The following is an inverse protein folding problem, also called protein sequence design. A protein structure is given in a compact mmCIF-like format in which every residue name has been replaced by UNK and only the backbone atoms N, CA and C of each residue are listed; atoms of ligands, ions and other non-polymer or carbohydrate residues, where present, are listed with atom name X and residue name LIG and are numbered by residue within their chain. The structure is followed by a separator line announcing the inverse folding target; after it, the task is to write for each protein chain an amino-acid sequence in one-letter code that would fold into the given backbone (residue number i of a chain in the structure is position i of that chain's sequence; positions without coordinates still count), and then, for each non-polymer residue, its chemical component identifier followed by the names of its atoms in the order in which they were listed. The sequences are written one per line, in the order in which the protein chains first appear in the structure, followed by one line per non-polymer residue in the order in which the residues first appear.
data_IF_494916970711
#
_entry.id   IF_494916970711
#
_cell.length_a   1.000
_cell.length_b   1.000
_cell.length_c   1.000
_cell.angle_alpha   90.00
_cell.angle_beta   90.00
_cell.angle_gamma   90.00
#
_symmetry.space_group_name_H-M   'P 1'
#
loop_
_entity.id
_entity.type
_entity.pdbx_description
1 polymer ?
#
# COMPACT_ATOMS: atom_id res chain seq x y z
N UNK A 1 -0.18 -1.21 15.87
CA UNK A 1 -0.81 -0.21 16.96
C UNK A 1 -0.05 1.08 17.28
N UNK A 2 0.97 1.72 16.50
CA UNK A 2 1.88 3.03 16.98
C UNK A 2 1.56 3.40 16.08
N UNK A 3 0.86 3.70 14.60
CA UNK A 3 0.01 4.40 13.78
C UNK A 3 -0.72 5.33 14.37
N UNK A 4 -1.70 5.20 15.50
CA UNK A 4 -2.48 5.98 15.74
C UNK A 4 -1.90 7.17 16.42
N UNK A 5 -0.56 7.05 17.47
CA UNK A 5 -0.29 8.00 18.12
C UNK A 5 0.77 8.89 17.22
N UNK A 6 0.96 8.46 15.51
CA UNK A 6 1.36 9.08 15.13
C UNK A 6 0.83 10.19 13.96
N UNK A 7 -0.79 10.03 14.03
CA UNK A 7 -1.40 10.57 13.58
C UNK A 7 -1.82 12.23 14.36
N UNK A 8 -1.10 13.12 13.65
CA UNK A 8 -0.65 14.71 14.37
C UNK A 8 -2.64 15.04 14.25
N UNK A 9 -3.66 14.30 13.62
CA UNK A 9 -5.20 14.85 13.74
C UNK A 9 -5.46 14.82 15.28
N UNK A 10 -4.74 13.89 16.49
CA UNK A 10 -4.84 13.52 17.84
C UNK A 10 -4.28 14.71 18.73
N UNK A 11 -3.66 15.42 17.81
CA UNK A 11 -2.97 16.73 18.54
C UNK A 11 -3.62 17.72 18.09
N UNK A 12 -4.80 18.00 17.05
CA UNK A 12 -5.50 19.23 16.58
C UNK A 12 -4.59 19.77 15.31
N UNK A 13 -3.84 19.11 14.72
CA UNK A 13 -2.70 19.73 13.63
C UNK A 13 -3.19 18.63 12.19
N UNK A 14 -3.64 19.46 11.16
CA UNK A 14 -4.14 18.41 9.95
C UNK A 14 -2.96 18.01 9.95
N UNK A 15 -3.91 16.62 9.72
CA UNK A 15 -2.47 15.32 9.08
C UNK A 15 -3.49 15.16 7.42
N UNK A 16 -2.25 14.96 5.83
CA UNK A 16 -2.55 14.16 5.10
C UNK A 16 -1.94 12.75 5.47
N UNK A 17 -2.53 11.60 4.52
CA UNK A 17 -1.70 10.64 4.47
C UNK A 17 -1.15 10.24 3.22
N UNK A 18 0.47 10.07 3.26
CA UNK A 18 1.68 9.60 2.44
C UNK A 18 1.98 8.37 2.29
N UNK A 19 1.94 7.99 1.15
CA UNK A 19 2.69 6.63 0.74
C UNK A 19 4.07 7.22 -0.51
N UNK A 20 5.10 6.67 0.18
CA UNK A 20 6.07 6.48 -0.37
C UNK A 20 6.94 5.26 -1.14
N UNK A 21 7.02 4.86 -1.75
CA UNK A 21 7.99 3.48 -1.76
C UNK A 21 9.74 3.55 -1.74
N UNK A 22 9.64 2.55 -1.07
CA UNK A 22 11.17 2.31 -0.38
C UNK A 22 12.06 1.76 -1.96
N UNK A 23 13.25 2.10 -2.02
CA UNK A 23 14.61 1.43 -2.83
C UNK A 23 13.97 -0.42 -3.10
N UNK A 24 13.41 -0.84 -1.89
CA UNK A 24 12.84 -2.40 -2.55
C UNK A 24 11.51 -2.78 -2.96
N UNK A 25 11.00 -1.23 -3.34
CA UNK A 25 9.39 -1.77 -3.58
C UNK A 25 8.59 -1.65 -2.10
N UNK A 26 9.19 -1.83 -0.80
CA UNK A 26 7.95 -1.29 0.24
C UNK A 26 7.17 0.07 0.53
N UNK A 27 6.14 -0.37 0.63
CA UNK A 27 5.60 1.15 0.56
C UNK A 27 5.88 1.62 2.36
N UNK A 28 6.41 2.90 2.52
CA UNK A 28 6.08 3.40 3.68
C UNK A 28 4.51 4.39 4.11
N UNK A 29 4.10 3.67 4.86
CA UNK A 29 2.29 4.54 4.41
C UNK A 29 2.51 5.27 6.27
N UNK A 30 2.34 7.18 6.04
CA UNK A 30 2.72 7.62 6.91
C UNK A 30 1.78 8.98 7.15
N UNK A 31 1.41 9.56 8.34
CA UNK A 31 0.70 11.02 8.43
C UNK A 31 1.55 11.86 8.30
N UNK A 32 1.63 12.85 7.16
CA UNK A 32 2.22 13.79 7.40
C UNK A 32 1.69 15.09 7.91
N UNK A 33 1.91 15.84 8.13
CA UNK A 33 1.76 17.27 8.80
C UNK A 33 1.39 18.21 7.72
N UNK A 34 -0.21 18.91 7.43
CA UNK A 34 -0.40 19.78 6.40
C UNK A 34 0.51 21.24 6.91
N UNK A 35 1.26 21.52 6.26
CA UNK A 35 1.76 23.42 6.50
C UNK A 35 1.52 24.23 5.33
N UNK A 36 1.19 25.47 5.93
CA UNK A 36 1.21 26.31 5.09
C UNK A 36 2.19 27.47 5.29
N UNK A 37 2.14 28.23 3.96
CA UNK A 37 3.52 29.66 4.05
C UNK A 37 2.73 30.70 4.72
N UNK A 38 3.35 31.08 5.59
CA UNK A 38 3.00 32.71 5.67
C UNK A 38 4.70 33.29 5.78
N UNK A 39 4.17 34.79 5.82
CA UNK A 39 5.50 35.85 5.42
C UNK A 39 5.64 36.47 6.62
N UNK A 40 6.78 36.26 7.77
CA UNK A 40 6.76 36.97 8.86
C UNK A 40 6.96 38.60 8.33
N UNK A 41 7.30 39.40 9.35
CA UNK A 41 7.25 40.68 9.17
C UNK A 41 8.07 41.16 8.68
N UNK A 42 9.44 40.12 8.73
CA UNK A 42 11.08 40.09 8.75
C UNK A 42 10.95 39.71 6.91
N UNK A 43 10.15 39.56 5.88
CA UNK A 43 10.22 39.44 4.49
C UNK A 43 10.60 37.92 4.82
N UNK A 44 10.68 37.25 5.80
CA UNK A 44 10.89 35.64 5.15
C UNK A 44 9.60 34.97 5.33
N UNK A 45 9.47 33.66 4.44
CA UNK A 45 8.38 32.66 4.33
C UNK A 45 8.98 31.50 5.34
N UNK A 46 7.94 31.66 6.23
CA UNK A 46 8.00 30.34 6.99
C UNK A 46 6.97 29.42 6.56
N UNK A 47 7.08 27.78 7.27
CA UNK A 47 6.24 27.03 7.13
C UNK A 47 5.04 26.48 8.67
N UNK A 48 4.12 27.09 8.73
CA UNK A 48 3.07 27.33 9.65
C UNK A 48 1.90 25.59 9.86
N UNK A 49 2.28 25.19 10.54
CA UNK A 49 1.07 23.82 10.66
C UNK A 49 -0.25 24.34 10.68
N UNK A 50 -0.72 23.81 9.74
CA UNK A 50 -2.35 23.85 9.68
C UNK A 50 -2.82 23.05 10.98
N UNK A 51 -3.63 23.99 11.27
CA UNK A 51 -4.86 23.83 12.53
C UNK A 51 -5.94 22.85 12.02
N UNK A 52 -6.62 21.82 12.86
CA UNK A 52 -8.17 21.17 12.34
C UNK A 52 -9.44 21.72 13.03
N UNK A 53 -10.32 21.71 12.45
CA UNK A 53 -11.37 22.26 13.19
C UNK A 53 -12.39 21.67 14.21
N UNK A 54 -11.47 20.50 14.29
CA UNK A 54 -11.88 19.49 15.72
C UNK A 54 -11.07 19.74 16.82
N UNK A 55 -11.73 19.34 18.25
CA UNK A 55 -11.10 19.59 19.90
C UNK A 55 -9.99 18.08 19.57
N UNK A 56 -8.71 19.17 19.72
CA UNK A 56 -7.25 18.38 20.05
C UNK A 56 -7.92 17.11 21.32
N UNK A 57 -7.19 16.20 21.28
CA UNK A 57 -7.35 14.51 22.37
C UNK A 57 -5.93 15.10 23.27
N UNK A 58 -4.86 15.39 22.62
CA UNK A 58 -3.70 15.79 23.28
C UNK A 58 -3.48 17.55 23.37
N UNK A 59 -2.45 17.81 23.15
CA UNK A 59 -1.89 19.12 23.17
C UNK A 59 -0.47 18.93 22.03
N UNK A 60 -0.06 19.79 21.23
CA UNK A 60 0.78 19.08 20.41
C UNK A 60 2.79 19.30 20.78
N UNK A 61 2.39 19.59 22.01
CA UNK A 61 4.20 19.48 22.73
C UNK A 61 4.21 18.01 23.62
N UNK A 62 3.15 17.69 23.49
CA UNK A 62 2.78 15.99 24.50
C UNK A 62 2.69 15.09 23.41
N UNK A 63 2.38 15.43 22.20
CA UNK A 63 2.64 14.49 21.12
C UNK A 63 3.71 14.59 20.21
N UNK A 64 4.46 15.50 20.35
CA UNK A 64 6.16 15.70 20.01
C UNK A 64 6.79 14.66 20.94
N UNK A 65 6.38 14.94 22.23
CA UNK A 65 7.13 13.83 23.40
C UNK A 65 7.03 12.20 23.21
N UNK A 66 5.36 11.94 22.57
CA UNK A 66 5.29 10.99 21.96
C UNK A 66 6.28 10.32 20.87
N UNK A 67 6.40 11.30 19.89
CA UNK A 67 6.74 10.90 18.38
C UNK A 67 8.42 10.54 18.47
N UNK A 68 9.17 11.50 19.59
CA UNK A 68 10.67 11.00 20.23
C UNK A 68 10.70 9.64 21.03
N UNK A 69 9.73 9.56 21.37
CA UNK A 69 9.73 8.30 22.43
C UNK A 69 9.72 6.80 21.15
N UNK A 70 8.79 7.11 20.14
CA UNK A 70 8.28 6.36 19.24
C UNK A 70 9.43 5.74 18.43
N UNK A 71 10.68 6.96 18.13
CA UNK A 71 11.37 7.50 17.24
C UNK A 71 11.36 7.15 15.80
N UNK A 72 12.08 6.73 14.90
CA UNK A 72 11.93 6.61 13.61
C UNK A 72 11.66 5.06 13.08
N UNK A 73 11.33 4.25 13.69
CA UNK A 73 10.35 2.66 13.84
C UNK A 73 8.80 3.19 12.77
N UNK A 74 8.89 3.22 11.96
CA UNK A 74 7.48 3.90 11.44
C UNK A 74 7.26 2.38 10.54
N UNK A 75 7.68 1.60 10.95
CA UNK A 75 7.43 0.16 10.35
C UNK A 75 7.13 -0.62 11.75
N UNK A 76 6.15 -0.80 12.26
CA UNK A 76 6.00 -2.18 13.01
C UNK A 76 6.11 -3.42 11.28
N UNK A 77 7.03 -3.67 11.58
CA UNK A 77 6.82 -4.71 10.50
C UNK A 77 5.67 -5.38 9.91
N UNK A 78 5.14 -5.45 8.79
CA UNK A 78 4.15 -6.07 8.51
C UNK A 78 4.48 -7.18 8.79
N UNK A 79 3.40 -7.66 9.95
CA UNK A 79 3.59 -8.97 10.59
C UNK A 79 4.15 -10.48 9.10
N UNK A 80 5.29 -11.02 9.51
CA UNK A 80 5.95 -11.94 8.59
C UNK A 80 4.78 -12.64 8.05
N UNK A 81 3.03 -13.04 8.65
CA UNK A 81 2.60 -13.88 8.75
C UNK A 81 1.34 -13.34 8.46
N UNK A 82 1.50 -11.75 7.55
CA UNK A 82 0.19 -11.12 7.10
C UNK A 82 -0.19 -12.38 5.89
N UNK A 83 -1.52 -12.69 5.70
CA UNK A 83 -1.97 -13.05 4.59
C UNK A 83 -2.09 -12.45 3.14
N UNK A 84 -1.19 -12.72 2.56
CA UNK A 84 -0.90 -12.26 0.75
C UNK A 84 -2.09 -12.63 0.17
N UNK A 85 -2.78 -11.75 -0.55
CA UNK A 85 -3.33 -12.16 -1.81
C UNK A 85 -2.47 -11.88 -3.27
N UNK A 86 -3.39 -12.66 -3.98
CA UNK A 86 -2.80 -12.61 -5.43
C UNK A 86 -2.41 -11.47 -6.15
N UNK A 87 -3.13 -10.55 -6.20
CA UNK A 87 -3.25 -9.14 -7.09
C UNK A 87 -2.99 -8.11 -5.94
N UNK A 88 -2.49 -7.94 -4.61
CA UNK A 88 -2.41 -7.39 -3.60
C UNK A 88 -1.56 -6.54 -4.56
N UNK A 89 -1.51 -5.09 -4.36
CA UNK A 89 -0.47 -4.39 -4.96
C UNK A 89 -0.52 -4.04 -6.72
N UNK A 90 -1.04 -4.85 -7.12
CA UNK A 90 -1.06 -4.60 -8.66
C UNK A 90 -2.75 -4.22 -9.03
N UNK A 91 -3.68 -4.50 -8.10
CA UNK A 91 -5.22 -4.10 -8.47
C UNK A 91 -5.07 -2.65 -8.63
N UNK A 92 -5.36 -1.90 -9.39
CA UNK A 92 -5.63 -0.34 -9.05
C UNK A 92 -7.01 -0.04 -9.11
N UNK A 93 -7.85 1.25 -8.66
CA UNK A 93 -8.88 1.21 -8.55
C UNK A 93 -9.30 2.18 -9.91
N UNK A 94 -10.41 1.71 -10.38
CA UNK A 94 -10.85 2.16 -11.54
C UNK A 94 -11.63 3.70 -11.56
N UNK A 95 -12.17 4.16 -10.58
CA UNK A 95 -12.32 5.38 -10.10
C UNK A 95 -11.12 6.45 -9.50
N UNK A 96 -10.60 6.01 -8.94
CA UNK A 96 -9.56 7.19 -8.70
C UNK A 96 -8.26 6.21 -8.60
N UNK A 97 -7.68 5.32 -9.26
CA UNK A 97 -6.52 5.27 -9.70
C UNK A 97 -5.78 4.70 -8.76
N UNK A 98 -5.83 4.41 -7.50
CA UNK A 98 -5.24 4.27 -6.10
C UNK A 98 -5.25 2.83 -6.52
N UNK A 99 -4.07 2.04 -5.74
CA UNK A 99 -3.74 0.43 -5.83
C UNK A 99 -4.89 0.15 -4.33
N UNK A 100 -5.35 -0.78 -4.73
CA UNK A 100 -6.30 -1.53 -4.03
C UNK A 100 -5.66 -2.76 -3.13
N UNK A 101 -6.35 -3.32 -1.77
CA UNK A 101 -5.56 -4.03 -1.39
C UNK A 101 -6.21 -5.31 -0.92
N UNK A 102 -6.23 -6.07 -0.51
CA UNK A 102 -7.03 -7.76 -0.30
C UNK A 102 -7.47 -7.74 1.10
N UNK A 103 -8.80 -7.64 1.28
CA UNK A 103 -9.24 -7.73 2.53
C UNK A 103 -9.81 -9.61 2.65
N UNK A 104 -9.56 -10.04 4.13
CA UNK A 104 -10.23 -11.42 4.80
C UNK A 104 -11.85 -11.26 4.52
N UNK A 105 -12.29 -12.45 4.31
CA UNK A 105 -13.58 -12.75 4.72
C UNK A 105 -14.28 -11.61 5.98
N UNK A 106 -14.80 -10.88 6.17
CA UNK A 106 -15.38 -10.69 7.20
C UNK A 106 -17.05 -10.23 7.59
N UNK A 107 -17.55 -11.27 8.47
CA UNK A 107 -19.22 -11.23 9.06
C UNK A 107 -19.73 -12.29 7.93
N UNK A 108 -20.42 -11.74 7.41
CA UNK A 108 -21.04 -12.81 6.40
C UNK A 108 -20.32 -12.61 5.02
N UNK A 109 -19.30 -11.97 4.68
CA UNK A 109 -18.51 -11.78 3.41
C UNK A 109 -17.99 -13.44 3.77
N UNK A 110 -17.93 -14.33 3.09
CA UNK A 110 -17.35 -15.80 2.90
C UNK A 110 -15.87 -15.65 2.09
N UNK A 111 -15.97 -14.32 1.06
CA UNK A 111 -14.76 -14.82 0.53
C UNK A 111 -13.61 -13.34 0.70
N UNK A 112 -12.78 -13.70 0.16
CA UNK A 112 -11.67 -11.92 0.63
C UNK A 112 -12.20 -11.50 -0.86
N UNK A 113 -11.94 -10.10 -0.88
CA UNK A 113 -12.61 -9.01 -1.56
C UNK A 113 -10.96 -7.97 -1.80
N UNK A 114 -10.86 -7.23 -3.21
CA UNK A 114 -9.98 -6.92 -3.73
C UNK A 114 -10.60 -4.86 -2.73
N UNK A 115 -10.05 -4.32 -2.44
CA UNK A 115 -11.15 -3.25 -2.32
C UNK A 115 -10.00 -2.00 -2.05
N UNK A 116 -10.86 -0.72 -2.48
CA UNK A 116 -10.14 0.82 -2.65
C UNK A 116 -10.35 0.80 -1.17
N UNK A 117 -8.74 1.57 -0.39
CA UNK A 117 -8.89 2.47 0.83
C UNK A 117 -9.17 3.30 1.30
N UNK A 118 -9.82 3.18 2.29
CA UNK A 118 -11.35 4.45 3.02
C UNK A 118 -10.09 5.59 2.41
N UNK A 119 -11.14 7.19 2.25
CA UNK A 119 -10.72 8.54 2.18
C UNK A 119 -9.83 8.53 3.14
N UNK A 120 -9.84 8.15 4.61
CA UNK A 120 -9.03 8.36 5.70
C UNK A 120 -7.34 7.76 5.22
N UNK A 121 -7.64 6.89 4.45
CA UNK A 121 -6.08 6.34 3.94
C UNK A 121 -5.63 6.55 2.52
N UNK A 122 -6.71 7.60 2.12
CA UNK A 122 -5.78 8.17 0.66
C UNK A 122 -6.49 7.16 -0.35
N UNK A 123 -7.54 7.05 0.06
CA UNK A 123 -8.37 6.02 -1.24
C UNK A 123 -9.85 6.35 -1.07
N UNK A 124 -10.60 5.76 -2.05
CA UNK A 124 -12.17 6.50 -2.42
C UNK A 124 -13.07 5.80 -1.46
N UNK A 125 -12.49 4.30 -0.98
CA UNK A 125 -13.39 3.40 -0.53
C UNK A 125 -14.88 3.06 -1.11
N UNK A 126 -15.11 3.17 -2.35
CA UNK A 126 -16.47 2.75 -2.93
C UNK A 126 -16.27 1.65 -3.79
N UNK A 127 -14.98 1.54 -3.86
CA UNK A 127 -14.49 0.04 -5.32
C UNK A 127 -14.23 -1.21 -4.51
N UNK A 128 -15.30 -1.99 -4.98
CA UNK A 128 -14.27 -3.60 -4.67
C UNK A 128 -14.95 -4.27 -5.63
N UNK A 129 -13.74 -5.62 -5.54
CA UNK A 129 -14.00 -6.72 -6.48
C UNK A 129 -13.99 -8.00 -5.74
N UNK A 130 -14.80 -8.99 -5.95
CA UNK A 130 -15.07 -10.46 -5.52
C UNK A 130 -13.25 -11.04 -5.97
N UNK A 131 -12.48 -11.16 -4.52
CA UNK A 131 -11.23 -11.79 -4.92
C UNK A 131 -10.95 -12.66 -5.51
N UNK A 132 -11.66 -14.02 -5.58
CA UNK A 132 -11.73 -15.24 -6.44
C UNK A 132 -11.61 -15.12 -7.62
N UNK A 133 -13.30 -15.05 -8.12
CA UNK A 133 -13.37 -14.80 -9.88
C UNK A 133 -12.39 -13.18 -10.39
N UNK A 134 -12.10 -12.58 -9.72
CA UNK A 134 -10.84 -11.49 -10.27
C UNK A 134 -9.83 -11.89 -10.12
N UNK A 135 -8.99 -12.88 -9.06
CA UNK A 135 -8.21 -13.66 -9.39
C UNK A 135 -7.60 -15.02 -10.79
N UNK A 136 -9.38 -15.46 -10.82
CA UNK A 136 -9.23 -16.60 -12.07
C UNK A 136 -9.72 -15.67 -13.12
N UNK A 137 -9.61 -14.33 -13.33
CA UNK A 137 -9.70 -13.99 -14.79
C UNK A 137 -8.71 -13.40 -14.78
N UNK A 138 -7.87 -12.98 -13.99
CA UNK A 138 -6.73 -12.28 -14.70
C UNK A 138 -5.55 -13.58 -14.99
N UNK A 139 -5.67 -14.44 -14.04
CA UNK A 139 -4.80 -16.17 -14.33
C UNK A 139 -5.17 -16.46 -15.55
N UNK A 140 -6.37 -16.59 -16.11
CA UNK A 140 -7.13 -16.68 -17.61
C UNK A 140 -5.97 -16.25 -18.43
N UNK A 141 -6.32 -14.59 -18.20
CA UNK A 141 -6.01 -13.65 -19.30
C UNK A 141 -4.35 -14.02 -19.14
N UNK A 142 -3.75 -13.91 -18.27
CA UNK A 142 -1.83 -14.60 -18.42
C UNK A 142 -1.71 -15.67 -18.75
N UNK A 143 -2.13 -16.59 -18.92
CA UNK A 143 -2.08 -17.51 -19.30
C UNK A 143 -2.24 -17.98 -20.90
N UNK A 144 -3.35 -17.56 -21.37
CA UNK A 144 -3.63 -17.17 -22.66
C UNK A 144 -2.29 -16.41 -23.50
N UNK A 145 -2.34 -14.90 -22.89
CA UNK A 145 -1.10 -14.45 -23.41
C UNK A 145 0.45 -15.24 -23.18
N UNK A 146 0.63 -15.89 -22.28
CA UNK A 146 1.83 -16.74 -22.17
C UNK A 146 1.94 -17.58 -23.42
N UNK A 147 1.10 -18.48 -23.77
CA UNK A 147 0.74 -19.34 -24.55
C UNK A 147 0.70 -18.43 -25.64
N UNK A 148 0.13 -17.44 -26.12
CA UNK A 148 0.02 -16.81 -27.54
C UNK A 148 1.81 -16.36 -27.52
N UNK A 149 2.62 -15.75 -26.97
CA UNK A 149 3.85 -15.61 -26.58
C UNK A 149 4.89 -16.42 -27.24
N UNK A 150 4.83 -17.46 -26.46
CA UNK A 150 5.29 -18.68 -26.50
C UNK A 150 4.98 -19.85 -27.79
N UNK A 151 4.02 -19.62 -28.03
CA UNK A 151 3.66 -20.27 -29.45
C UNK A 151 4.19 -19.78 -30.95
N UNK A 152 5.03 -18.48 -30.60
CA UNK A 152 5.87 -17.61 -31.32
C UNK A 152 7.40 -18.10 -31.39
N UNK A 153 7.41 -18.74 -30.08
CA UNK A 153 9.16 -18.71 -29.60
C UNK A 153 9.60 -20.88 -29.99
N UNK A 154 10.20 -20.21 -31.12
CA UNK A 154 11.13 -21.52 -31.30
C UNK A 154 12.12 -21.55 -31.11
N UNK A 155 12.23 -22.36 -29.21
CA UNK A 155 13.34 -22.25 -28.97
C UNK A 155 14.36 -23.67 -29.64
N UNK A 156 15.73 -23.16 -30.47
CA UNK A 156 16.63 -24.61 -30.96
C UNK A 156 16.94 -24.67 -29.10
N UNK A 157 16.28 -26.00 -28.63
CA UNK A 157 16.92 -26.74 -27.19
C UNK A 157 18.51 -27.45 -27.74
N UNK A 158 19.38 -26.96 -27.33
CA UNK A 158 20.37 -27.76 -27.76
C UNK A 158 20.42 -29.00 -26.52
N UNK A 159 20.95 -30.19 -27.13
CA UNK A 159 20.76 -31.54 -26.53
C UNK A 159 21.69 -31.51 -24.75
N UNK A 160 20.44 -32.05 -23.62
CA UNK A 160 20.36 -31.91 -22.59
C UNK A 160 21.98 -32.79 -22.17
N UNK A 161 23.29 -32.10 -21.55
CA UNK A 161 24.22 -33.01 -21.20
C UNK A 161 24.11 -34.51 -21.07
N UNK A 162 23.01 -34.95 -19.75
CA UNK A 162 22.49 -35.76 -19.59
C UNK A 162 21.80 -36.81 -20.66
N UNK A 163 21.63 -36.57 -21.90
CA UNK A 163 20.71 -36.93 -22.57
C UNK A 163 21.20 -38.63 -23.68
N UNK A 164 22.53 -38.55 -23.47
CA UNK A 164 24.01 -39.80 -23.49
C UNK A 164 23.11 -40.96 -22.55
N UNK A 165 23.22 -40.62 -21.52
CA UNK A 165 22.72 -41.23 -20.43
C UNK A 165 21.37 -41.95 -20.12
N UNK A 166 20.29 -41.54 -20.56
CA UNK A 166 19.24 -42.08 -20.96
C UNK A 166 19.42 -43.02 -21.84
N UNK A 167 19.77 -42.96 -23.22
CA UNK A 167 19.55 -43.95 -23.75
C UNK A 167 20.31 -45.11 -23.61
N UNK A 168 21.08 -45.53 -22.65
CA UNK A 168 21.94 -46.47 -22.20
C UNK A 168 20.75 -47.28 -20.93
N UNK A 169 19.62 -46.68 -21.00
CA UNK A 169 18.83 -47.75 -19.91
C UNK A 169 17.83 -48.24 -20.89
#
# INVERSE_FOLDING_TARGET
MLKVYRNPRICGLRGRGVEEPNINGHVAKYMQVVTRKERTPDGRTIEVPVKGQWKAIIGVRRWEQVIAKIGDRTYAQQGHNSRRYLLSGVVACGRCGRSMFGSPPYRERKHAIYRCPAPTQGGCGKVSRHGPHTDDHILAALFNKIELETASAVVEVAPWEGEAALAEV
#
